data_IF_371115549583
#
_entry.id   IF_371115549583
#
_cell.length_a   1.000
_cell.length_b   1.000
_cell.length_c   1.000
_cell.angle_alpha   90.00
_cell.angle_beta   90.00
_cell.angle_gamma   90.00
#
_symmetry.space_group_name_H-M   'P 1'
#
loop_
_entity.id
_entity.type
_entity.pdbx_description
1 polymer ?
#
# COMPACT_ATOMS: atom_id res chain seq x y z
N UNK A 1 -5.31 -29.26 -10.54
CA UNK A 1 -5.25 -28.28 -10.80
C UNK A 1 -4.36 -27.57 -9.61
N UNK A 2 -3.51 -26.69 -9.34
CA UNK A 2 -2.70 -26.15 -8.41
C UNK A 2 -3.49 -25.38 -7.37
N UNK A 3 -3.89 -25.98 -6.39
CA UNK A 3 -4.96 -25.62 -5.30
C UNK A 3 -4.59 -24.51 -4.35
N UNK A 4 -3.14 -24.56 -4.00
CA UNK A 4 -2.66 -23.24 -3.31
C UNK A 4 -2.39 -22.30 -3.73
N UNK A 5 -2.33 -22.56 -5.27
CA UNK A 5 -2.28 -21.20 -6.71
C UNK A 5 -3.53 -20.32 -6.80
N UNK A 6 -4.65 -20.98 -6.80
CA UNK A 6 -5.88 -21.00 -7.04
C UNK A 6 -6.34 -20.25 -5.71
N UNK A 7 -6.21 -20.74 -4.73
CA UNK A 7 -6.80 -19.88 -3.42
C UNK A 7 -6.04 -18.90 -3.10
N UNK A 8 -4.56 -18.50 -3.56
CA UNK A 8 -4.14 -17.33 -3.62
C UNK A 8 -4.45 -16.28 -4.43
N UNK A 9 -4.77 -16.55 -5.80
CA UNK A 9 -5.27 -15.64 -6.34
C UNK A 9 -6.57 -15.23 -6.13
N UNK A 10 -7.37 -16.38 -5.41
CA UNK A 10 -8.95 -15.66 -5.49
C UNK A 10 -8.70 -15.17 -3.99
N UNK A 11 -8.03 -14.94 -3.05
CA UNK A 11 -7.81 -14.38 -2.11
C UNK A 11 -7.66 -12.48 -2.33
N UNK A 12 -6.55 -12.97 -3.13
CA UNK A 12 -6.27 -11.41 -3.91
C UNK A 12 -7.11 -11.22 -4.84
N UNK A 13 -7.95 -11.08 -5.19
CA UNK A 13 -9.10 -10.50 -5.96
C UNK A 13 -10.25 -10.15 -4.58
N UNK A 14 -10.81 -11.24 -4.04
CA UNK A 14 -11.08 -11.03 -2.96
C UNK A 14 -11.37 -9.79 -1.99
N UNK A 15 -9.67 -9.72 -1.56
CA UNK A 15 -9.48 -8.37 -0.92
C UNK A 15 -9.77 -6.71 -1.66
N UNK A 16 -10.03 -6.73 -2.56
CA UNK A 16 -10.17 -5.79 -3.68
C UNK A 16 -11.49 -5.66 -3.00
N UNK A 17 -12.52 -6.02 -2.95
CA UNK A 17 -13.84 -6.01 -2.32
C UNK A 17 -13.89 -5.15 -1.21
N UNK A 18 -12.92 -4.98 -0.85
CA UNK A 18 -13.03 -4.36 0.75
C UNK A 18 -13.05 -3.08 0.29
N UNK A 19 -12.69 -2.15 -1.06
CA UNK A 19 -12.69 -0.97 -1.40
C UNK A 19 -13.87 -0.97 -2.42
N UNK A 20 -14.50 -1.78 -2.74
CA UNK A 20 -16.02 -1.66 -3.51
C UNK A 20 -17.24 -1.23 -2.79
N UNK A 21 -16.78 -1.61 -1.45
CA UNK A 21 -18.92 -1.40 -0.86
C UNK A 21 -19.21 0.22 -0.64
N UNK A 22 -20.32 -0.05 -0.44
CA UNK A 22 -21.21 1.36 -0.74
C UNK A 22 -20.88 2.06 0.95
N UNK A 23 -20.57 1.86 1.95
CA UNK A 23 -19.86 2.24 3.15
C UNK A 23 -18.88 1.51 3.92
N UNK A 24 -18.47 2.49 5.06
CA UNK A 24 -17.03 1.86 5.93
C UNK A 24 -17.82 -0.03 6.73
N UNK A 25 -18.99 0.65 6.71
CA UNK A 25 -19.66 -0.58 8.01
C UNK A 25 -19.69 -1.99 6.60
N UNK A 26 -20.16 -1.59 5.45
CA UNK A 26 -20.02 -2.90 4.62
C UNK A 26 -18.69 -3.46 4.37
N UNK A 27 -17.59 -2.64 4.01
CA UNK A 27 -16.35 -2.79 4.07
C UNK A 27 -15.88 -3.59 5.20
N UNK A 28 -16.15 -3.16 6.66
CA UNK A 28 -15.58 -3.45 7.74
C UNK A 28 -16.13 -5.04 7.60
N UNK A 29 -17.65 -5.25 7.59
CA UNK A 29 -17.59 -6.87 7.42
C UNK A 29 -17.04 -7.46 6.23
N UNK A 30 -16.37 -7.22 5.27
CA UNK A 30 -15.81 -7.79 4.27
C UNK A 30 -14.69 -7.99 4.46
N UNK A 31 -14.14 -7.27 5.42
CA UNK A 31 -12.71 -7.71 5.88
C UNK A 31 -12.56 -8.28 6.45
N UNK A 32 -13.47 -8.21 7.65
CA UNK A 32 -13.76 -9.48 9.13
C UNK A 32 -13.91 -10.58 8.27
N UNK A 33 -14.79 -11.15 7.36
CA UNK A 33 -14.59 -12.26 6.43
C UNK A 33 -13.38 -12.56 6.16
N UNK A 34 -12.56 -11.19 5.17
CA UNK A 34 -11.41 -12.03 4.33
C UNK A 34 -10.76 -12.29 5.38
N UNK A 35 -10.19 -11.58 6.54
CA UNK A 35 -9.05 -12.01 7.74
C UNK A 35 -9.29 -13.24 7.79
N UNK A 36 -10.73 -13.57 8.20
CA UNK A 36 -11.08 -14.87 8.71
C UNK A 36 -10.78 -15.77 7.60
N UNK A 37 -11.12 -15.92 6.21
CA UNK A 37 -11.16 -16.83 5.58
C UNK A 37 -9.55 -17.00 4.87
N UNK A 38 -8.21 -15.79 5.14
CA UNK A 38 -7.15 -15.84 5.32
C UNK A 38 -6.33 -16.62 6.13
N UNK A 39 -6.50 -16.53 7.49
CA UNK A 39 -6.20 -17.10 8.47
C UNK A 39 -6.66 -18.59 9.16
N UNK A 40 -7.82 -18.77 8.37
CA UNK A 40 -8.07 -20.65 8.15
C UNK A 40 -7.57 -21.10 7.17
N UNK A 41 -6.91 -20.74 6.10
CA UNK A 41 -6.10 -21.07 4.70
C UNK A 41 -4.77 -21.45 5.47
N UNK A 42 -4.94 -22.71 4.68
CA UNK A 42 -3.31 -23.55 5.09
C UNK A 42 -2.11 -22.95 4.02
N UNK A 43 -2.32 -21.72 4.10
CA UNK A 43 -1.24 -20.83 3.15
C UNK A 43 -0.65 -20.03 4.30
N UNK A 44 0.81 -20.40 4.30
CA UNK A 44 1.47 -19.27 5.70
C UNK A 44 1.65 -17.65 5.19
N UNK A 45 1.52 -17.40 3.69
CA UNK A 45 1.77 -15.95 3.70
C UNK A 45 0.43 -15.68 3.87
N UNK A 46 -0.84 -16.23 3.90
CA UNK A 46 -2.00 -15.81 3.65
C UNK A 46 -2.25 -15.16 5.20
N UNK A 47 -1.75 -16.38 6.11
CA UNK A 47 -2.05 -16.32 7.72
C UNK A 47 -1.31 -15.10 8.01
N UNK A 48 -0.10 -14.83 7.23
CA UNK A 48 0.53 -13.09 7.60
C UNK A 48 0.15 -12.19 7.24
N UNK A 49 -0.67 -12.05 6.50
CA UNK A 49 -1.25 -11.14 5.58
C UNK A 49 -2.29 -11.01 6.76
N UNK A 50 -3.24 -11.71 6.60
CA UNK A 50 -4.43 -11.86 7.87
C UNK A 50 -4.25 -10.90 8.61
N UNK A 51 -3.28 -11.34 9.58
CA UNK A 51 -2.38 -10.63 10.61
C UNK A 51 -2.19 -9.01 10.49
N UNK A 52 -1.54 -8.51 9.50
CA UNK A 52 -1.01 -7.65 9.42
C UNK A 52 -2.56 -6.35 9.10
N UNK A 53 -3.58 -7.35 8.21
CA UNK A 53 -4.87 -6.34 7.87
C UNK A 53 -5.68 -6.56 9.16
N UNK A 54 -5.61 -7.33 10.21
CA UNK A 54 -5.84 -6.85 11.24
C UNK A 54 -5.59 -6.14 11.92
N UNK A 55 -4.33 -5.57 12.07
CA UNK A 55 -3.57 -4.84 12.87
C UNK A 55 -3.87 -3.28 12.27
N UNK A 56 -4.00 -3.40 11.32
CA UNK A 56 -4.10 -2.14 10.37
C UNK A 56 -5.48 -1.93 9.77
N UNK A 57 -7.04 -2.38 10.46
CA UNK A 57 -8.17 -2.33 10.07
C UNK A 57 -8.51 -1.06 10.31
N UNK A 58 -8.18 -0.38 11.23
CA UNK A 58 -8.52 1.11 11.20
C UNK A 58 -8.10 2.09 10.21
N UNK A 59 -6.82 1.82 9.56
CA UNK A 59 -6.23 2.70 8.42
C UNK A 59 -6.59 2.44 7.10
N UNK A 60 -6.98 1.17 7.02
CA UNK A 60 -7.67 0.61 6.03
C UNK A 60 -9.00 1.00 5.74
N UNK A 61 -9.73 1.41 6.62
CA UNK A 61 -11.17 1.53 7.01
C UNK A 61 -11.70 3.08 6.90
N UNK A 62 -10.48 3.95 6.94
CA UNK A 62 -10.45 5.64 6.97
C UNK A 62 -10.84 5.90 6.12
N UNK A 63 -10.32 5.16 4.71
CA UNK A 63 -10.39 5.18 3.34
C UNK A 63 -11.72 5.74 2.91
N UNK A 64 -12.84 5.17 3.99
CA UNK A 64 -13.92 5.32 3.45
C UNK A 64 -14.62 7.00 4.35
N UNK A 65 -13.63 7.48 5.10
CA UNK A 65 -13.89 8.83 5.68
C UNK A 65 -13.20 9.88 4.55
N UNK A 66 -11.76 9.22 4.19
CA UNK A 66 -11.22 9.87 3.52
C UNK A 66 -10.59 9.25 2.42
N UNK A 67 -11.03 9.64 1.36
CA UNK A 67 -10.81 8.65 0.33
C UNK A 67 -9.48 9.14 -0.94
N UNK A 68 -8.77 9.41 0.30
CA UNK A 68 -6.97 9.72 -0.32
C UNK A 68 -6.31 8.85 -0.89
N UNK A 69 -6.07 9.01 -2.51
CA UNK A 69 -5.42 8.41 -3.25
C UNK A 69 -3.89 8.31 -2.57
N UNK A 70 -3.11 7.07 -3.21
CA UNK A 70 -2.28 6.72 -3.01
C UNK A 70 -0.86 7.24 -4.02
N UNK A 71 -1.40 8.13 -5.00
CA UNK A 71 -0.92 8.48 -6.05
C UNK A 71 -0.25 10.16 -5.86
N UNK A 72 -0.29 10.54 -4.68
CA UNK A 72 0.54 11.95 -4.54
C UNK A 72 2.04 11.29 -3.58
N UNK A 73 1.22 10.25 -2.75
CA UNK A 73 2.63 9.83 -2.52
C UNK A 73 3.55 9.18 -2.58
N UNK A 74 2.94 8.12 -3.58
CA UNK A 74 3.63 7.41 -4.69
C UNK A 74 4.75 8.56 -5.59
N UNK A 75 3.95 9.16 -6.39
CA UNK A 75 5.02 10.41 -6.73
C UNK A 75 6.52 10.97 -6.13
N UNK A 76 6.09 11.30 -4.99
CA UNK A 76 7.03 11.80 -4.15
C UNK A 76 8.09 10.50 -4.00
N UNK A 77 7.37 9.15 -3.42
CA UNK A 77 8.21 8.23 -3.59
C UNK A 77 9.54 8.07 -4.80
N UNK A 78 8.90 8.02 -5.97
CA UNK A 78 9.08 8.10 -7.15
C UNK A 78 10.42 9.19 -7.34
N UNK A 79 9.80 10.29 -6.83
CA UNK A 79 11.11 11.51 -7.07
C UNK A 79 12.05 11.45 -6.32
N UNK A 80 12.04 10.73 -5.22
CA UNK A 80 12.98 10.72 -3.88
C UNK A 80 13.83 9.29 -4.79
N UNK A 81 13.27 8.40 -4.93
CA UNK A 81 13.88 7.20 -5.20
C UNK A 81 14.50 8.00 -6.97
N UNK A 82 14.05 8.57 -7.70
CA UNK A 82 15.36 9.07 -9.17
C UNK A 82 16.11 9.59 -8.41
N UNK A 83 16.26 11.27 -7.08
CA UNK A 83 16.68 11.87 -6.85
C UNK A 83 18.43 11.03 -6.29
N UNK A 84 17.65 9.91 -5.90
CA UNK A 84 19.03 9.09 -5.10
C UNK A 84 19.33 8.35 -6.07
N UNK A 85 19.07 7.86 -7.02
CA UNK A 85 19.61 7.10 -8.56
C UNK A 85 20.52 8.17 -9.07
N UNK A 86 20.12 9.17 -9.46
CA UNK A 86 20.99 10.21 -10.21
C UNK A 86 22.33 10.35 -8.96
N UNK A 87 22.21 10.74 -8.45
CA UNK A 87 23.80 10.99 -7.07
C UNK A 87 24.00 9.82 -6.78
N UNK A 88 24.12 8.61 -7.41
CA UNK A 88 24.28 7.37 -7.13
C UNK A 88 24.26 7.05 -5.62
N UNK A 89 23.39 7.32 -4.89
CA UNK A 89 23.60 7.44 -3.04
C UNK A 89 23.96 8.63 -2.68
N UNK A 90 23.48 9.09 -1.38
CA UNK A 90 23.98 9.88 -0.42
C UNK A 90 24.75 9.40 0.39
N UNK A 91 25.82 9.81 0.95
CA UNK A 91 26.80 9.35 2.24
C UNK A 91 26.08 9.91 3.29
N UNK A 92 26.12 11.11 3.46
CA UNK A 92 25.71 12.19 3.78
C UNK A 92 23.64 11.87 4.44
N UNK A 93 23.37 11.50 5.37
CA UNK A 93 22.31 11.58 5.59
C UNK A 93 21.60 12.31 5.68
N UNK A 94 21.93 13.42 6.52
CA UNK A 94 21.55 15.27 6.70
C UNK A 94 21.25 15.57 5.88
N UNK A 95 22.07 15.56 4.82
CA UNK A 95 22.00 16.06 3.56
C UNK A 95 20.75 15.55 3.01
N UNK A 96 20.69 14.34 2.49
CA UNK A 96 19.49 13.86 1.79
C UNK A 96 18.70 14.37 2.50
N UNK A 97 18.29 14.28 3.73
CA UNK A 97 16.99 14.86 4.57
C UNK A 97 16.65 16.16 4.21
N UNK A 98 17.62 17.32 3.48
CA UNK A 98 17.44 18.28 3.00
C UNK A 98 17.25 18.61 1.87
N UNK A 99 17.95 17.64 1.05
CA UNK A 99 17.40 17.41 -0.23
C UNK A 99 15.96 16.88 -0.35
N UNK A 100 15.44 15.97 0.66
CA UNK A 100 14.36 15.87 0.17
C UNK A 100 12.43 16.67 0.75
N UNK A 101 13.32 17.42 1.81
CA UNK A 101 12.30 18.69 2.07
C UNK A 101 12.53 19.43 1.38
N UNK A 102 13.33 20.12 0.79
CA UNK A 102 13.31 20.89 -0.71
C UNK A 102 13.06 20.18 -1.93
N UNK A 103 12.02 19.07 -1.97
CA UNK A 103 11.55 18.40 -2.86
C UNK A 103 10.64 19.00 -3.47
N UNK A 104 9.90 19.75 -2.54
CA UNK A 104 8.79 20.49 -3.38
C UNK A 104 8.68 21.55 -3.99
N UNK A 105 9.99 22.63 -3.65
CA UNK A 105 10.82 23.35 -4.25
C UNK A 105 11.36 23.51 -5.66
N UNK A 106 11.87 22.22 -5.81
CA UNK A 106 12.50 21.87 -7.39
C UNK A 106 11.25 21.57 -8.47
N UNK A 107 11.51 22.70 -9.88
CA UNK A 107 10.66 22.71 -10.91
C UNK A 107 11.43 22.11 -11.68
N UNK A 108 11.24 20.99 -12.30
CA UNK A 108 11.80 20.55 -13.73
C UNK A 108 11.66 21.38 -14.49
N UNK A 109 12.65 21.80 -14.97
CA UNK A 109 12.56 22.56 -16.66
C UNK A 109 12.74 21.65 -17.32
N UNK A 110 11.57 21.35 -18.07
CA UNK A 110 11.97 20.36 -19.23
C UNK A 110 13.15 21.01 -20.06
N UNK A 111 13.66 20.88 -20.07
CA UNK A 111 15.15 21.23 -20.94
C UNK A 111 14.99 20.01 -22.24
N UNK A 112 14.65 19.87 -23.35
CA UNK A 112 15.21 18.66 -24.24
C UNK A 112 16.10 18.79 -24.71
#
# INVERSE_FOLDING_TARGET
>A
MNEPLYTAYYLKEDLREVWNQSSKAEAMKVLEEWIRKAASSEIAVLKTMAKTLAAYRSGILAYYDFPISTGPLEGTNNKIKTMKRQAYGFRDMEFFKLKIMGLHETKYALVG
#
